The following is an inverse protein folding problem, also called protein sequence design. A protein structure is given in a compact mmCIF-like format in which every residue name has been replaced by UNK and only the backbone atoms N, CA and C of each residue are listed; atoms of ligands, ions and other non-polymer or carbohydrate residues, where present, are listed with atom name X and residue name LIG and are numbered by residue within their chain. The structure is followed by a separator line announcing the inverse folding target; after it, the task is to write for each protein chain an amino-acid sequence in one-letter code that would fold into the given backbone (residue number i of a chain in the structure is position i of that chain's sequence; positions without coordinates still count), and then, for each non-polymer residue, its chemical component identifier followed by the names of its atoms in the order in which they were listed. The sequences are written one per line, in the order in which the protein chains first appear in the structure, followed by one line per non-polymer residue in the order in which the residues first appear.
data_IF_645593297164
#
_entry.id   IF_645593297164
#
_cell.length_a   1.000
_cell.length_b   1.000
_cell.length_c   1.000
_cell.angle_alpha   90.00
_cell.angle_beta   90.00
_cell.angle_gamma   90.00
#
_symmetry.space_group_name_H-M   'P 1'
#
loop_
_entity.id
_entity.type
_entity.pdbx_description
1 polymer ?
#
# COMPACT_ATOMS: atom_id res chain seq x y z
N UNK A 1 -0.92 -8.24 -12.90
CA UNK A 1 -1.09 -7.71 -11.47
C UNK A 1 -0.23 -6.97 -11.66
N UNK A 2 -0.34 -5.74 -11.36
CA UNK A 2 0.56 -4.26 -11.03
C UNK A 2 0.42 -3.80 -9.61
N UNK A 3 1.58 -3.42 -9.37
CA UNK A 3 1.97 -2.76 -7.75
C UNK A 3 2.14 -1.61 -7.72
N UNK A 4 1.58 -0.96 -6.50
CA UNK A 4 1.70 0.79 -6.15
C UNK A 4 2.14 0.76 -5.06
N UNK A 5 2.87 1.76 -5.07
CA UNK A 5 3.57 2.23 -3.65
C UNK A 5 3.34 3.45 -3.28
N UNK A 6 2.04 4.09 -2.81
CA UNK A 6 1.86 5.50 -2.55
C UNK A 6 2.72 6.16 -1.54
N UNK A 7 3.18 7.55 -2.31
CA UNK A 7 4.12 8.58 -1.65
C UNK A 7 3.04 9.79 -0.55
N UNK A 8 3.74 11.10 -0.17
CA UNK A 8 3.42 12.16 0.32
C UNK A 8 1.78 12.22 -0.73
N UNK A 9 0.83 12.47 -0.27
CA UNK A 9 -0.04 12.70 -1.28
C UNK A 9 -0.56 12.01 -1.79
N UNK A 10 -0.51 10.61 -1.84
CA UNK A 10 -0.86 9.23 -2.46
C UNK A 10 -1.03 8.18 -1.44
N UNK A 11 -2.21 8.64 -0.15
CA UNK A 11 -2.42 7.81 0.42
C UNK A 11 -3.72 6.99 0.21
N UNK A 12 -4.28 7.17 -0.53
CA UNK A 12 -5.90 6.84 -1.19
C UNK A 12 -5.69 6.33 -3.00
N UNK A 13 -5.65 5.69 -3.79
CA UNK A 13 -5.49 5.09 -4.97
C UNK A 13 -7.40 5.66 -5.37
N UNK A 14 -7.79 6.96 -5.78
CA UNK A 14 -9.23 7.23 -6.11
C UNK A 14 -9.67 6.42 -7.38
N UNK A 15 -10.58 5.48 -6.96
CA UNK A 15 -11.02 4.91 -8.63
C UNK A 15 -10.48 3.19 -8.11
N UNK A 16 -9.90 2.91 -7.57
CA UNK A 16 -9.70 1.43 -6.70
C UNK A 16 -10.96 1.11 -6.41
N UNK A 17 -11.56 -0.10 -7.17
CA UNK A 17 -12.65 -0.93 -7.06
C UNK A 17 -11.67 -1.84 -5.56
N UNK A 18 -12.17 -1.75 -4.19
CA UNK A 18 -11.16 -2.32 -3.33
C UNK A 18 -11.99 -3.47 -3.28
N UNK A 19 -11.39 -4.50 -3.17
CA UNK A 19 -11.76 -6.02 -3.24
C UNK A 19 -11.56 -7.09 -2.07
N UNK A 20 -10.51 -6.39 -1.05
CA UNK A 20 -9.87 -7.26 0.15
C UNK A 20 -8.81 -6.17 0.58
N UNK A 21 -7.91 -6.26 2.11
CA UNK A 21 -7.13 -6.49 2.54
C UNK A 21 -6.35 -6.79 3.18
N UNK A 22 -4.87 -7.25 2.95
CA UNK A 22 -4.28 -8.18 3.50
C UNK A 22 -3.55 -7.71 4.42
N UNK A 23 -3.50 -8.20 5.47
CA UNK A 23 -2.27 -8.07 6.30
C UNK A 23 -1.23 -9.18 6.72
N UNK A 24 -0.24 -8.86 6.25
CA UNK A 24 1.46 -9.80 5.79
C UNK A 24 2.62 -9.58 6.56
N UNK A 25 3.03 -10.54 6.87
CA UNK A 25 4.00 -10.57 7.67
C UNK A 25 5.68 -10.92 6.93
N UNK A 26 6.48 -10.04 6.74
CA UNK A 26 8.10 -10.58 5.84
C UNK A 26 8.59 -11.02 6.94
N UNK A 27 9.93 -11.65 6.38
CA UNK A 27 11.08 -12.51 7.09
C UNK A 27 11.37 -10.69 7.83
N UNK A 28 11.63 -9.42 7.10
CA UNK A 28 12.23 -8.36 6.97
C UNK A 28 11.46 -7.51 7.91
N UNK A 29 10.32 -8.04 8.53
CA UNK A 29 9.23 -7.01 9.41
C UNK A 29 7.96 -6.97 8.63
N UNK A 30 7.22 -6.20 9.41
CA UNK A 30 6.01 -5.64 8.87
C UNK A 30 6.18 -4.61 7.29
N UNK A 31 5.48 -4.45 6.58
CA UNK A 31 5.31 -3.64 6.04
C UNK A 31 4.71 -2.26 6.14
N UNK A 32 4.49 -0.95 5.69
CA UNK A 32 4.38 0.10 6.01
C UNK A 32 2.40 0.37 6.70
N UNK A 33 2.19 -0.81 6.27
CA UNK A 33 0.35 -1.15 6.25
C UNK A 33 -0.23 -2.50 5.40
N UNK A 34 -1.91 -2.58 5.34
CA UNK A 34 -2.52 -3.56 5.04
C UNK A 34 -2.04 -3.33 3.67
N UNK A 35 -1.70 -4.21 2.97
CA UNK A 35 -1.86 -4.46 1.55
C UNK A 35 -3.23 -4.55 0.76
N UNK A 36 -3.74 -3.76 -0.13
CA UNK A 36 -5.15 -2.74 -0.95
C UNK A 36 -4.91 -3.45 -1.85
N UNK A 37 -5.69 -4.83 -2.15
CA UNK A 37 -5.52 -5.04 -3.23
C UNK A 37 -7.60 -4.78 -4.27
N UNK A 38 -7.54 -4.71 -5.43
CA UNK A 38 -8.89 -3.97 -5.67
C UNK A 38 -8.17 -3.95 -7.49
N UNK A 39 -9.14 -3.30 -8.25
CA UNK A 39 -9.61 -3.17 -9.51
C UNK A 39 -9.21 -1.57 -10.11
N UNK A 40 -8.23 -1.29 -10.84
CA UNK A 40 -8.16 0.51 -11.15
C UNK A 40 -8.80 0.44 -12.41
N UNK A 41 -9.42 1.04 -13.29
CA UNK A 41 -10.12 0.91 -14.37
C UNK A 41 -10.06 -0.78 -15.17
N UNK A 42 -10.64 -1.96 -14.43
CA UNK A 42 -10.21 -2.98 -14.81
C UNK A 42 -9.15 -3.53 -14.71
N UNK A 43 -8.34 -3.52 -14.35
CA UNK A 43 -6.44 -3.74 -14.40
C UNK A 43 -7.00 -4.19 -12.78
N UNK A 44 -6.02 -5.16 -12.13
CA UNK A 44 -5.88 -5.80 -10.78
C UNK A 44 -4.62 -5.32 -10.29
N UNK A 45 -4.77 -4.60 -9.30
CA UNK A 45 -3.42 -3.48 -8.61
C UNK A 45 -3.30 -3.94 -7.30
N UNK A 46 -2.96 -3.79 -6.73
CA UNK A 46 -2.05 -3.94 -5.40
C UNK A 46 -1.86 -2.73 -4.72
N UNK A 47 -2.04 -1.95 -3.72
CA UNK A 47 -1.84 -0.58 -3.20
C UNK A 47 -1.22 -0.76 -1.53
N UNK A 48 -0.36 -0.07 -2.21
CA UNK A 48 0.49 0.16 -0.54
C UNK A 48 1.03 1.62 -0.18
N UNK A 49 0.52 2.22 0.69
CA UNK A 49 1.08 3.51 1.35
C UNK A 49 2.45 3.49 1.99
N UNK A 50 3.19 4.25 1.65
CA UNK A 50 4.82 4.34 1.76
C UNK A 50 5.10 4.22 3.59
N UNK A 51 4.32 5.42 3.82
CA UNK A 51 4.40 5.88 4.43
C UNK A 51 2.79 5.73 6.11
N UNK A 52 2.60 4.59 5.40
CA UNK A 52 1.11 3.72 6.20
C UNK A 52 0.12 5.32 6.11
N UNK A 53 -0.78 4.35 6.65
CA UNK A 53 -1.87 4.80 7.38
C UNK A 53 -1.48 6.59 7.47
N UNK A 54 -2.44 7.19 7.53
CA UNK A 54 -2.29 8.60 7.76
C UNK A 54 -0.36 9.41 7.75
N UNK A 55 0.13 8.64 7.25
CA UNK A 55 1.31 9.10 6.89
C UNK A 55 2.27 9.58 8.02
N UNK A 56 2.15 8.52 9.14
CA UNK A 56 2.91 8.26 10.01
C UNK A 56 4.62 8.06 10.18
N UNK A 57 4.60 7.04 9.09
CA UNK A 57 6.10 6.89 9.66
C UNK A 57 6.93 7.64 8.25
N UNK A 58 8.35 8.23 9.21
CA UNK A 58 9.17 9.08 8.68
C UNK A 58 9.82 8.23 7.41
N UNK A 59 10.91 9.16 6.19
CA UNK A 59 11.33 7.96 5.53
C UNK A 59 12.63 7.28 5.57
N UNK A 60 13.00 7.75 7.20
CA UNK A 60 13.80 6.75 7.50
C UNK A 60 13.82 5.41 8.19
N UNK A 61 12.31 5.54 8.89
CA UNK A 61 11.62 4.52 9.05
C UNK A 61 11.11 3.49 7.72
N UNK A 62 10.77 3.80 7.11
CA UNK A 62 10.70 3.30 5.47
C UNK A 62 11.07 1.60 6.03
N UNK A 63 10.41 0.58 6.09
CA UNK A 63 10.40 -0.55 6.08
C UNK A 63 10.68 -1.32 4.17
N UNK A 64 11.73 -0.96 3.91
CA UNK A 64 12.18 -1.11 1.87
C UNK A 64 12.10 -2.73 1.50
N UNK A 65 12.39 -3.43 2.64
CA UNK A 65 12.41 -4.69 2.38
C UNK A 65 11.24 -6.00 2.81
#
# INVERSE_FOLDING_TARGET
MTAIIGGSGLTELKGLELSHREVVRTPYGEPSGALCYGKLSGCEVVFLTRHGPGHTIPPHKVNYR
#
